data_IF_646917843017
#
_entry.id   IF_646917843017
#
_cell.length_a   1.000
_cell.length_b   1.000
_cell.length_c   1.000
_cell.angle_alpha   90.00
_cell.angle_beta   90.00
_cell.angle_gamma   90.00
#
_symmetry.space_group_name_H-M   'P 1'
#
loop_
_entity.id
_entity.type
_entity.pdbx_description
1 polymer ?
#
# COMPACT_ATOMS: atom_id res chain seq x y z
N UNK A 1 -2.49 1.24 11.09
CA UNK A 1 -3.14 1.47 9.80
C UNK A 1 -3.02 3.20 9.43
N UNK A 2 -2.74 2.82 7.86
CA UNK A 2 -2.86 4.20 7.84
C UNK A 2 -3.79 4.50 6.17
N UNK A 3 -3.47 5.64 6.17
CA UNK A 3 -4.14 6.28 4.21
C UNK A 3 -3.29 5.48 2.98
N UNK A 4 -3.50 4.54 2.10
CA UNK A 4 -2.84 4.26 1.25
C UNK A 4 -3.16 4.79 0.05
N UNK A 5 -2.53 5.31 -1.28
CA UNK A 5 -2.80 6.22 -2.22
C UNK A 5 -2.14 5.58 -3.44
N UNK A 6 -2.88 5.65 -4.21
CA UNK A 6 -2.07 5.77 -5.97
C UNK A 6 -1.55 6.84 -6.32
N UNK A 7 -0.69 6.08 -7.67
CA UNK A 7 0.11 7.58 -8.01
C UNK A 7 -0.57 8.66 -8.41
N UNK A 8 -1.62 8.05 -8.89
CA UNK A 8 -2.46 9.13 -9.15
C UNK A 8 -3.15 10.40 -8.23
N UNK A 9 -3.31 9.88 -7.10
CA UNK A 9 -3.87 10.65 -6.40
C UNK A 9 -5.91 10.48 -6.19
N UNK A 10 -6.08 9.39 -7.39
CA UNK A 10 -7.30 9.14 -7.55
C UNK A 10 -7.80 8.07 -6.28
N UNK A 11 -7.32 7.28 -5.97
CA UNK A 11 -7.73 6.11 -5.10
C UNK A 11 -6.81 6.44 -3.71
N UNK A 12 -7.37 5.78 -2.93
CA UNK A 12 -7.27 6.20 -1.18
C UNK A 12 -7.83 5.22 -0.78
N UNK A 13 -7.30 4.09 0.26
CA UNK A 13 -7.57 3.21 1.19
C UNK A 13 -7.03 3.37 2.49
N UNK A 14 -7.68 3.48 3.36
CA UNK A 14 -7.02 2.93 4.70
C UNK A 14 -7.78 1.21 4.89
N UNK A 15 -5.90 1.13 5.16
CA UNK A 15 -5.55 -0.27 5.30
C UNK A 15 -4.13 -0.36 6.21
N UNK A 16 -3.91 -1.74 6.58
CA UNK A 16 -2.75 -1.92 6.90
C UNK A 16 -1.60 -2.65 5.79
N UNK A 17 -0.95 -2.67 6.64
CA UNK A 17 0.13 -3.56 5.83
C UNK A 17 0.83 -4.68 5.99
N UNK A 18 0.24 -5.71 4.88
CA UNK A 18 0.96 -7.07 5.50
C UNK A 18 2.28 -7.39 5.29
N UNK A 19 2.58 -7.35 3.63
CA UNK A 19 3.67 -7.74 3.29
C UNK A 19 3.79 -6.98 1.88
N UNK A 20 5.56 -7.63 1.55
CA UNK A 20 5.50 -7.18 -0.18
C UNK A 20 5.81 -8.38 -0.55
N UNK A 21 5.76 -8.57 -1.52
CA UNK A 21 6.22 -10.17 -2.57
C UNK A 21 5.50 -9.52 -3.97
N UNK A 22 6.63 -10.30 -4.72
CA UNK A 22 6.36 -10.12 -6.35
C UNK A 22 5.97 -9.12 -6.65
N UNK A 23 6.57 -7.82 -6.29
CA UNK A 23 6.14 -6.24 -6.17
C UNK A 23 5.03 -5.90 -6.25
N UNK A 24 4.09 -6.42 -5.35
CA UNK A 24 3.15 -6.06 -4.67
C UNK A 24 2.99 -6.08 -3.40
N UNK A 25 2.11 -4.55 -2.99
CA UNK A 25 2.03 -4.28 -1.86
C UNK A 25 0.36 -4.79 -1.26
N UNK A 26 0.69 -6.13 -0.56
CA UNK A 26 -0.63 -6.40 0.39
C UNK A 26 -0.81 -5.96 1.21
N UNK A 27 -2.41 -5.16 1.13
CA UNK A 27 -3.06 -4.86 2.33
C UNK A 27 -4.05 -4.96 2.62
N UNK A 28 -4.72 -4.62 4.27
CA UNK A 28 -5.82 -5.25 4.47
C UNK A 28 -6.79 -4.66 4.73
N UNK A 29 -7.88 -4.03 4.14
CA UNK A 29 -8.69 -2.83 4.62
C UNK A 29 -9.31 -3.26 5.67
N UNK A 30 -9.80 -1.94 6.69
CA UNK A 30 -10.59 -2.15 7.49
C UNK A 30 -11.88 -3.06 7.80
N UNK A 31 -12.73 -2.73 6.24
CA UNK A 31 -13.91 -3.83 6.36
C UNK A 31 -13.34 -5.53 5.96
N UNK A 32 -12.21 -5.64 6.35
CA UNK A 32 -11.92 -6.92 6.06
C UNK A 32 -11.15 -7.65 4.72
N UNK A 33 -11.31 -6.77 3.94
CA UNK A 33 -11.20 -7.38 2.18
C UNK A 33 -9.66 -6.88 2.52
N UNK A 34 -8.73 -8.30 1.62
CA UNK A 34 -7.11 -8.26 1.63
C UNK A 34 -7.25 -7.43 -0.18
N UNK A 35 -6.44 -6.93 -0.42
CA UNK A 35 -6.04 -6.10 -1.38
C UNK A 35 -4.43 -6.64 -1.91
N UNK A 36 -4.16 -6.59 -3.10
CA UNK A 36 -2.78 -6.86 -3.53
C UNK A 36 -2.44 -5.33 -4.42
N UNK A 37 -1.81 -4.11 -4.55
CA UNK A 37 -1.43 -3.39 -5.41
C UNK A 37 -0.07 -3.30 -5.67
N UNK A 38 0.24 -3.20 -7.11
CA UNK A 38 1.66 -3.24 -7.89
C UNK A 38 2.39 -1.83 -7.15
N UNK A 39 3.29 -2.05 -6.92
CA UNK A 39 4.34 -1.00 -6.09
C UNK A 39 4.25 0.30 -6.85
N UNK A 40 4.90 0.49 -8.82
CA UNK A 40 4.40 1.02 -9.68
C UNK A 40 2.85 1.64 -9.35
N UNK A 41 1.89 1.32 -8.92
CA UNK A 41 0.76 1.76 -8.66
C UNK A 41 1.06 2.38 -7.54
N UNK A 42 1.64 2.38 -6.50
CA UNK A 42 2.00 3.30 -5.45
C UNK A 42 2.25 4.91 -5.73
N UNK A 43 1.47 5.72 -4.75
CA UNK A 43 2.45 6.90 -4.38
C UNK A 43 3.68 7.00 -3.95
N UNK A 44 4.56 8.04 -4.25
CA UNK A 44 6.18 8.19 -3.53
C UNK A 44 6.31 8.39 -2.23
N UNK A 45 5.20 8.72 -1.53
CA UNK A 45 5.10 8.75 -0.05
C UNK A 45 5.16 7.44 0.27
N UNK A 46 3.81 6.80 -0.04
CA UNK A 46 3.57 5.33 0.61
C UNK A 46 4.63 4.43 -0.14
N UNK A 47 5.32 4.81 -1.28
CA UNK A 47 6.63 3.59 -1.31
C UNK A 47 7.95 4.07 -0.53
N UNK A 48 8.29 5.34 -0.14
CA UNK A 48 9.24 5.96 0.79
C UNK A 48 8.94 5.58 2.35
N UNK A 49 7.69 5.24 2.55
CA UNK A 49 7.17 4.35 3.98
C UNK A 49 6.89 2.64 3.86
N UNK A 50 6.98 2.12 2.49
CA UNK A 50 7.29 0.33 2.85
C UNK A 50 8.82 0.88 2.61
N UNK A 51 9.83 1.25 2.18
CA UNK A 51 11.08 1.13 2.19
C UNK A 51 11.58 1.54 3.58
N UNK A 52 11.29 2.74 4.47
CA UNK A 52 11.52 2.65 6.11
C UNK A 52 11.04 1.96 7.18
N UNK A 53 10.28 1.31 6.91
CA UNK A 53 9.32 -0.21 7.83
C UNK A 53 9.84 -1.53 7.40
N UNK A 54 10.65 -2.00 6.13
CA UNK A 54 11.18 -2.77 5.53
C UNK A 54 12.37 -2.96 5.20
N UNK A 55 13.72 -2.01 5.50
CA UNK A 55 15.10 -1.81 5.41
C UNK A 55 15.28 -1.67 7.10
#
# INVERSE_FOLDING_TARGET
>A
TRTWTDRTGFFRVEAEFLQLVDGKVHLHKLNGVKIAVPVDKMSKEDLAYLEEITG
#
